data_IF_465138875325
#
_entry.id   IF_465138875325
#
_cell.length_a   1.000
_cell.length_b   1.000
_cell.length_c   1.000
_cell.angle_alpha   90.00
_cell.angle_beta   90.00
_cell.angle_gamma   90.00
#
_symmetry.space_group_name_H-M   'P 1'
#
loop_
_entity.id
_entity.type
_entity.pdbx_description
1 polymer ?
#
# COMPACT_ATOMS: atom_id res chain seq x y z
N UNK A 1 -12.60 -35.67 19.50
CA UNK A 1 -13.52 -34.60 19.44
C UNK A 1 -13.22 -33.72 20.34
N UNK A 2 -13.58 -33.86 22.24
CA UNK A 2 -12.90 -32.87 23.07
C UNK A 2 -11.55 -32.31 22.76
N UNK A 3 -10.60 -32.72 22.55
CA UNK A 3 -9.04 -32.49 22.41
C UNK A 3 -9.48 -31.18 21.42
N UNK A 4 -9.97 -31.18 19.92
CA UNK A 4 -9.62 -30.44 18.72
C UNK A 4 -10.71 -29.40 20.04
N UNK A 5 -12.21 -29.45 20.61
CA UNK A 5 -12.47 -28.06 21.05
C UNK A 5 -11.85 -27.44 21.80
N UNK A 6 -10.93 -27.83 22.74
CA UNK A 6 -10.26 -27.53 23.82
C UNK A 6 -8.99 -26.48 23.19
N UNK A 7 -8.61 -27.15 22.07
CA UNK A 7 -7.56 -26.60 21.08
C UNK A 7 -7.73 -25.32 20.18
N UNK A 8 -9.35 -25.52 19.94
CA UNK A 8 -9.58 -24.26 18.96
C UNK A 8 -10.63 -23.53 19.69
N UNK A 9 -11.30 -23.75 21.05
CA UNK A 9 -11.84 -22.61 21.75
C UNK A 9 -10.62 -21.95 22.51
N UNK A 10 -9.55 -22.39 23.27
CA UNK A 10 -8.24 -22.02 23.67
C UNK A 10 -7.56 -20.18 22.93
N UNK A 11 -7.65 -20.92 21.69
CA UNK A 11 -7.55 -19.96 20.52
C UNK A 11 -8.33 -19.06 20.10
N UNK A 12 -9.72 -19.25 20.44
CA UNK A 12 -10.33 -18.66 19.98
C UNK A 12 -10.64 -17.35 20.42
N UNK A 13 -10.45 -15.86 20.67
CA UNK A 13 -11.23 -14.86 21.31
C UNK A 13 -12.04 -14.05 20.98
N UNK A 14 -13.57 -14.10 21.90
CA UNK A 14 -14.73 -13.28 21.49
C UNK A 14 -14.42 -12.08 20.97
N UNK A 15 -13.26 -11.28 20.81
CA UNK A 15 -13.19 -10.16 20.34
C UNK A 15 -12.72 -9.91 19.14
N UNK A 16 -12.27 -10.87 18.94
CA UNK A 16 -11.35 -11.06 17.07
C UNK A 16 -11.74 -10.31 16.32
N UNK A 17 -13.13 -10.73 15.93
CA UNK A 17 -13.87 -10.11 14.91
C UNK A 17 -14.26 -8.30 15.21
N UNK A 18 -14.31 -8.09 16.09
CA UNK A 18 -14.65 -6.39 16.68
C UNK A 18 -13.12 -5.99 15.95
N UNK A 19 -11.92 -6.33 16.47
CA UNK A 19 -10.53 -5.74 16.18
C UNK A 19 -10.38 -5.89 15.09
N UNK A 20 -10.94 -7.06 13.96
CA UNK A 20 -10.86 -7.08 12.84
C UNK A 20 -11.80 -6.12 12.03
N UNK A 21 -13.21 -5.66 12.05
CA UNK A 21 -13.76 -4.34 12.23
C UNK A 21 -13.68 -3.29 12.16
N UNK A 22 -12.95 -3.36 13.42
CA UNK A 22 -12.28 -1.94 13.53
C UNK A 22 -11.31 -1.24 12.78
N UNK A 23 -10.46 -1.95 12.68
CA UNK A 23 -9.55 -2.04 11.76
C UNK A 23 -9.46 -2.01 9.92
N UNK A 24 -10.67 -2.78 9.69
CA UNK A 24 -11.56 -2.56 8.37
C UNK A 24 -11.94 -1.02 8.28
N UNK A 25 -13.12 -0.47 8.78
CA UNK A 25 -13.56 0.42 9.22
C UNK A 25 -12.73 1.80 9.21
N UNK A 26 -11.86 1.67 10.06
CA UNK A 26 -10.51 2.71 10.05
C UNK A 26 -9.67 3.05 8.69
N UNK A 27 -9.36 1.47 8.19
CA UNK A 27 -8.86 2.07 7.00
C UNK A 27 -9.34 2.00 5.89
N UNK A 28 -10.60 1.26 5.60
CA UNK A 28 -11.41 0.97 4.08
C UNK A 28 -13.05 2.23 4.41
N UNK A 29 -12.43 3.58 4.64
CA UNK A 29 -13.78 4.25 5.38
C UNK A 29 -14.28 4.56 3.85
N UNK A 30 -15.55 5.36 3.77
CA UNK A 30 -16.73 5.95 2.75
C UNK A 30 -15.48 6.24 1.40
N UNK A 31 -14.50 7.08 1.79
CA UNK A 31 -13.59 7.93 0.82
C UNK A 31 -12.82 6.58 0.04
N UNK A 32 -12.23 5.40 0.15
CA UNK A 32 -11.78 4.33 -0.10
C UNK A 32 -12.93 4.10 -0.94
N UNK A 33 -14.19 3.31 -0.56
CA UNK A 33 -15.03 2.86 -1.27
C UNK A 33 -15.54 3.44 -2.09
N UNK A 34 -15.32 4.60 -2.84
CA UNK A 34 -15.86 5.39 -3.66
C UNK A 34 -14.55 6.26 -5.07
N UNK A 35 -13.53 6.01 -4.26
CA UNK A 35 -12.14 5.74 -5.02
C UNK A 35 -12.05 5.41 -6.50
N UNK A 36 -12.55 5.93 -7.99
CA UNK A 36 -12.73 5.80 -8.96
C UNK A 36 -11.57 6.26 -10.24
N UNK A 37 -10.23 6.89 -10.18
CA UNK A 37 -9.58 7.63 -10.65
C UNK A 37 -8.32 7.31 -9.24
N UNK A 38 -7.38 7.64 -10.23
CA UNK A 38 -5.97 7.74 -9.89
C UNK A 38 -5.85 8.80 -9.08
N UNK A 39 -6.20 10.19 -9.23
CA UNK A 39 -6.11 11.01 -8.24
C UNK A 39 -6.91 11.24 -7.41
N UNK A 40 -7.98 10.63 -7.12
CA UNK A 40 -9.06 9.91 -6.01
C UNK A 40 -7.99 8.91 -4.85
N UNK A 41 -7.61 8.35 -5.75
CA UNK A 41 -6.74 6.96 -4.75
C UNK A 41 -5.28 7.81 -4.14
N UNK A 42 -4.52 8.82 -4.52
CA UNK A 42 -3.34 9.26 -4.17
C UNK A 42 -4.34 10.19 -3.03
N UNK A 43 -5.03 11.08 -3.18
CA UNK A 43 -5.88 12.09 -2.10
C UNK A 43 -6.09 11.02 -1.22
N UNK A 44 -6.85 9.50 -1.23
CA UNK A 44 -6.93 8.80 0.05
C UNK A 44 -5.99 8.95 0.47
N UNK A 45 -4.97 7.99 -0.30
CA UNK A 45 -3.60 7.63 0.56
C UNK A 45 -2.61 8.95 1.21
N UNK A 46 -3.19 9.88 0.53
CA UNK A 46 -2.25 11.01 1.75
C UNK A 46 -2.81 11.57 2.52
N UNK A 47 -4.37 11.59 2.66
CA UNK A 47 -4.89 12.65 3.65
C UNK A 47 -5.83 11.42 4.51
N UNK A 48 -6.49 9.84 4.11
CA UNK A 48 -6.44 9.49 5.07
C UNK A 48 -5.46 7.85 5.63
N UNK A 49 -5.29 7.38 4.68
CA UNK A 49 -4.54 6.45 5.06
C UNK A 49 -2.99 6.94 5.87
N UNK A 50 -2.09 7.89 5.43
CA UNK A 50 -0.95 8.07 6.09
C UNK A 50 -0.93 8.69 7.62
N UNK A 51 -2.52 9.66 7.39
CA UNK A 51 -3.00 10.15 8.97
C UNK A 51 -2.62 8.84 9.74
N UNK A 52 -3.33 7.80 9.10
CA UNK A 52 -4.18 6.65 9.99
C UNK A 52 -3.26 5.96 10.55
N UNK A 53 -2.19 5.45 9.85
CA UNK A 53 -0.75 4.65 10.11
C UNK A 53 -0.31 5.36 10.84
N UNK A 54 -0.09 6.44 12.02
CA UNK A 54 0.88 6.83 12.68
C UNK A 54 0.11 7.74 13.94
N UNK A 55 0.43 7.66 14.88
CA UNK A 55 -0.64 8.31 16.24
C UNK A 55 -0.24 9.50 15.75
N UNK A 56 -1.51 10.67 15.25
CA UNK A 56 -1.43 12.12 15.32
C UNK A 56 -1.84 12.56 16.17
N UNK A 57 -2.06 14.29 16.50
CA UNK A 57 -2.09 14.62 17.94
C UNK A 57 -3.53 14.33 18.48
N UNK A 58 -3.37 15.02 19.77
CA UNK A 58 -4.79 14.67 20.38
C UNK A 58 -5.92 15.52 20.20
N UNK A 59 -6.84 15.36 20.46
CA UNK A 59 -8.05 16.22 20.46
C UNK A 59 -8.12 17.32 21.21
N UNK A 60 -6.96 17.56 21.62
CA UNK A 60 -6.94 18.79 22.33
C UNK A 60 -5.36 19.57 22.24
N UNK A 61 -4.76 19.04 20.67
CA UNK A 61 -3.69 19.56 20.19
C UNK A 61 -2.65 19.10 20.95
N UNK A 62 -2.68 18.02 22.06
CA UNK A 62 -1.58 17.50 22.52
C UNK A 62 -0.94 17.24 21.48
N UNK A 63 0.59 16.63 21.89
CA UNK A 63 1.38 15.91 21.08
C UNK A 63 0.70 14.24 21.40
N UNK A 64 1.00 13.18 20.84
CA UNK A 64 1.00 11.82 21.53
C UNK A 64 2.02 11.25 21.80
N UNK A 65 2.71 11.68 22.92
CA UNK A 65 3.71 11.57 23.96
C UNK A 65 3.60 9.76 24.45
N UNK A 66 4.21 8.82 24.03
CA UNK A 66 4.76 7.59 24.45
C UNK A 66 3.98 6.61 23.26
N UNK A 67 3.32 7.10 22.52
CA UNK A 67 2.69 6.35 20.90
C UNK A 67 3.85 5.99 20.35
N UNK A 68 4.38 6.07 20.04
CA UNK A 68 5.84 5.90 19.07
C UNK A 68 5.55 4.76 18.32
N UNK A 69 5.04 4.08 17.38
CA UNK A 69 4.62 3.20 16.77
C UNK A 69 3.31 2.49 16.51
N UNK A 70 2.35 3.80 17.09
CA UNK A 70 0.91 3.22 17.55
C UNK A 70 0.27 3.60 15.89
N UNK A 71 -0.80 3.16 15.76
CA UNK A 71 -1.24 3.71 14.85
C UNK A 71 -2.67 5.17 15.35
N UNK A 72 -3.02 5.42 14.33
CA UNK A 72 -3.77 7.02 14.56
C UNK A 72 -5.17 6.66 15.70
N UNK A 73 -5.64 5.35 15.50
CA UNK A 73 -6.40 4.91 16.83
C UNK A 73 -5.68 4.78 18.57
N UNK A 74 -4.17 5.31 18.73
CA UNK A 74 -4.11 5.26 19.69
C UNK A 74 -3.76 3.95 20.72
N UNK A 75 -4.56 2.91 20.14
CA UNK A 75 -4.72 1.62 20.80
C UNK A 75 -3.66 0.32 20.01
N UNK A 76 -3.90 0.38 18.77
CA UNK A 76 -3.12 -0.68 17.85
C UNK A 76 -1.48 -0.06 17.80
N UNK A 77 -0.87 -1.01 17.77
CA UNK A 77 0.74 -1.02 17.72
C UNK A 77 1.08 -1.10 16.35
N UNK A 78 1.53 -0.55 15.28
CA UNK A 78 2.25 -0.63 13.88
C UNK A 78 3.72 -1.71 14.19
N UNK A 79 3.25 -2.66 13.25
CA UNK A 79 5.04 -3.43 13.64
C UNK A 79 5.85 -3.16 12.23
N UNK A 80 6.93 -2.91 12.66
CA UNK A 80 7.58 -2.03 11.17
C UNK A 80 7.40 -0.93 10.76
N UNK A 81 7.49 -0.78 9.18
CA UNK A 81 7.05 0.56 8.68
C UNK A 81 5.73 -0.13 7.50
N UNK A 82 5.01 1.13 7.13
CA UNK A 82 4.32 0.49 5.64
C UNK A 82 4.98 0.70 4.42
N UNK A 83 4.37 -0.65 3.72
CA UNK A 83 5.44 -0.80 2.41
C UNK A 83 4.62 -0.59 1.24
N UNK A 84 4.50 -0.05 0.14
CA UNK A 84 4.38 0.17 -1.13
C UNK A 84 4.66 -0.64 -1.83
N UNK A 85 4.11 -1.47 -2.82
CA UNK A 85 4.47 -2.29 -3.81
C UNK A 85 3.96 -1.97 -5.03
N UNK A 86 4.54 -1.47 -6.57
CA UNK A 86 3.72 -1.11 -7.89
C UNK A 86 4.32 -2.31 -8.93
N UNK A 87 3.40 -2.85 -9.38
CA UNK A 87 3.57 -4.04 -10.62
C UNK A 87 3.04 -2.75 -12.20
N UNK A 88 4.11 -3.12 -12.72
CA UNK A 88 4.08 -2.92 -14.49
C UNK A 88 4.10 -3.66 -15.07
N UNK A 89 3.66 -3.26 -16.87
CA UNK A 89 3.97 -4.16 -17.61
C UNK A 89 4.74 -3.50 -18.47
N UNK A 90 5.02 -4.80 -19.40
CA UNK A 90 6.04 -3.88 -20.65
C UNK A 90 5.55 -3.09 -21.61
N UNK A 91 6.33 -1.82 -22.00
CA UNK A 91 5.94 -0.79 -22.89
C UNK A 91 5.41 -1.36 -24.47
N UNK A 92 4.62 -0.91 -24.83
CA UNK A 92 4.41 -1.53 -26.42
C UNK A 92 4.24 -2.92 -26.76
N UNK A 93 3.35 -3.91 -25.80
CA UNK A 93 3.15 -4.97 -26.02
C UNK A 93 2.50 -5.33 -27.38
N UNK A 94 1.31 -4.61 -27.45
CA UNK A 94 0.63 -4.41 -28.67
C UNK A 94 1.19 -3.94 -30.45
N UNK A 95 1.11 -4.20 -30.90
CA UNK A 95 1.00 -3.93 -32.51
C UNK A 95 -0.05 -2.62 -32.71
N UNK A 96 0.27 -1.62 -32.46
CA UNK A 96 -0.79 -0.45 -32.60
C UNK A 96 -1.03 -0.02 -34.59
N UNK A 97 -1.78 -0.74 -34.77
CA UNK A 97 -2.61 -0.64 -36.64
C UNK A 97 -2.77 0.98 -36.92
N UNK A 98 -2.74 1.68 -35.93
CA UNK A 98 -4.26 2.98 -36.15
C UNK A 98 -3.07 4.20 -35.72
N UNK A 99 -3.09 5.10 -36.71
CA UNK A 99 -1.85 6.75 -36.57
C UNK A 99 -2.17 7.26 -35.13
N UNK A 100 -3.53 7.29 -34.81
CA UNK A 100 -4.35 7.85 -34.12
C UNK A 100 -4.18 7.42 -32.58
N UNK A 101 -3.93 6.25 -32.22
CA UNK A 101 -3.79 5.34 -30.91
C UNK A 101 -1.82 5.57 -30.42
N UNK A 102 -1.80 6.31 -29.58
CA UNK A 102 -0.10 5.83 -29.88
C UNK A 102 0.25 4.75 -28.62
N UNK A 103 -0.66 4.63 -27.97
CA UNK A 103 -0.06 3.60 -26.73
C UNK A 103 -1.18 2.38 -26.59
N UNK A 104 -0.92 1.25 -26.31
CA UNK A 104 -1.38 0.05 -26.30
C UNK A 104 -1.17 -0.71 -25.10
N UNK A 105 -2.11 -1.12 -23.96
CA UNK A 105 -1.71 -1.82 -22.73
C UNK A 105 -2.31 -3.12 -22.82
N UNK A 106 -1.99 -4.28 -22.41
CA UNK A 106 -2.70 -5.42 -22.01
C UNK A 106 -2.71 -5.32 -20.81
N UNK A 107 -3.68 -6.23 -20.10
CA UNK A 107 -3.87 -6.84 -19.03
C UNK A 107 -2.64 -7.31 -18.04
N UNK A 108 -2.45 -7.48 -17.10
CA UNK A 108 -1.43 -7.82 -16.38
C UNK A 108 -0.85 -9.32 -16.36
N UNK A 109 0.08 -10.17 -16.71
CA UNK A 109 0.77 -11.31 -16.45
C UNK A 109 1.82 -11.70 -16.35
N UNK A 110 2.22 -12.74 -15.47
CA UNK A 110 3.29 -12.93 -15.28
C UNK A 110 4.74 -12.57 -16.16
N UNK A 111 4.11 -12.75 -17.93
CA UNK A 111 5.29 -13.03 -18.79
C UNK A 111 5.20 -11.68 -19.44
N UNK A 112 4.30 -11.23 -18.84
CA UNK A 112 4.18 -9.40 -19.59
C UNK A 112 4.94 -8.00 -18.33
N UNK A 113 5.23 -8.59 -17.33
CA UNK A 113 5.65 -7.65 -16.34
C UNK A 113 6.95 -7.36 -16.30
N UNK A 114 6.94 -5.81 -16.04
CA UNK A 114 7.83 -5.27 -16.53
C UNK A 114 8.91 -5.55 -15.41
N UNK A 115 10.09 -5.77 -15.51
CA UNK A 115 11.20 -6.28 -14.36
C UNK A 115 12.45 -5.26 -14.63
N UNK A 116 12.43 -4.09 -15.20
CA UNK A 116 13.30 -3.22 -15.51
C UNK A 116 13.50 -2.36 -14.27
N UNK A 117 14.45 -1.66 -13.92
CA UNK A 117 14.95 -1.01 -12.67
C UNK A 117 14.39 0.84 -13.53
N UNK A 118 14.33 1.63 -12.93
CA UNK A 118 13.95 2.82 -13.52
C UNK A 118 14.64 3.38 -12.31
N UNK A 119 14.66 5.46 -13.26
CA UNK A 119 15.02 6.32 -12.17
C UNK A 119 13.33 6.79 -11.30
N UNK A 120 13.70 7.97 -10.28
CA UNK A 120 12.05 8.92 -9.84
C UNK A 120 11.50 9.11 -11.34
N UNK A 121 10.32 9.11 -11.14
CA UNK A 121 9.47 9.41 -12.22
C UNK A 121 9.52 8.48 -13.66
N UNK A 122 10.13 7.44 -12.98
CA UNK A 122 9.83 6.20 -14.22
C UNK A 122 10.94 6.16 -15.44
N UNK A 123 11.69 7.18 -15.90
CA UNK A 123 12.83 7.27 -16.86
C UNK A 123 13.78 6.25 -16.86
N UNK A 124 14.23 6.02 -17.94
CA UNK A 124 15.35 5.22 -18.25
C UNK A 124 16.77 5.74 -18.22
N UNK A 125 16.42 7.19 -18.51
CA UNK A 125 17.76 8.09 -18.09
C UNK A 125 18.12 8.65 -17.30
N UNK A 126 19.74 8.61 -16.56
CA UNK A 126 19.90 9.62 -16.20
C UNK A 126 20.24 10.90 -15.65
N UNK A 127 18.81 11.46 -16.02
CA UNK A 127 18.97 13.03 -15.82
C UNK A 127 19.38 13.58 -14.43
N UNK A 128 19.35 12.89 -13.26
CA UNK A 128 19.11 13.61 -11.98
C UNK A 128 20.15 13.04 -11.05
N UNK A 129 20.82 13.34 -10.03
CA UNK A 129 20.57 12.46 -8.44
C UNK A 129 20.29 12.59 -7.62
N UNK A 130 19.35 11.25 -7.21
CA UNK A 130 18.97 11.42 -6.10
C UNK A 130 18.95 10.93 -5.21
N UNK A 131 18.31 11.05 -3.77
CA UNK A 131 19.02 10.26 -2.81
C UNK A 131 19.33 8.42 -3.21
N UNK A 132 20.01 8.02 -2.20
CA UNK A 132 19.95 6.30 -2.86
C UNK A 132 18.56 5.34 -2.27
N UNK A 133 17.88 6.33 -1.06
CA UNK A 133 16.41 5.70 -0.72
C UNK A 133 15.47 5.81 -2.10
N UNK A 134 15.27 7.18 -2.50
CA UNK A 134 14.46 6.73 -3.39
C UNK A 134 15.05 6.23 -4.78
N UNK A 135 15.96 6.39 -4.94
CA UNK A 135 16.46 5.22 -5.94
C UNK A 135 16.24 3.96 -5.85
N UNK A 136 16.41 3.31 -4.88
CA UNK A 136 16.23 2.26 -4.43
C UNK A 136 14.82 1.41 -4.31
N UNK A 137 14.18 2.70 -4.61
CA UNK A 137 12.37 2.48 -4.64
C UNK A 137 11.77 1.98 -5.58
N UNK A 138 12.66 2.30 -7.11
CA UNK A 138 12.64 2.17 -8.21
C UNK A 138 13.53 1.02 -8.85
N UNK A 139 14.17 0.56 -8.06
CA UNK A 139 14.49 -0.86 -8.50
C UNK A 139 13.77 -1.82 -8.54
N UNK A 140 14.09 -2.54 -9.31
CA UNK A 140 12.83 -3.64 -9.25
C UNK A 140 13.35 -4.98 -8.41
N UNK A 141 12.17 -5.35 -7.63
CA UNK A 141 12.52 -6.50 -6.43
C UNK A 141 11.71 -7.77 -6.54
N UNK A 142 12.70 -8.97 -7.04
CA UNK A 142 12.10 -10.46 -6.69
C UNK A 142 11.38 -10.86 -5.37
N UNK A 143 10.61 -11.72 -4.68
CA UNK A 143 10.29 -12.42 -3.94
C UNK A 143 11.24 -13.31 -3.88
N UNK A 144 11.89 -13.15 -4.67
CA UNK A 144 13.63 -14.65 -4.57
C UNK A 144 14.66 -13.67 -3.88
N UNK A 145 14.74 -12.16 -3.65
CA UNK A 145 16.08 -11.66 -3.48
C UNK A 145 15.47 -11.26 -1.59
#
# INVERSE_FOLDING_TARGET
LSLLCIVTYSNHHPNASLQVNHLRNYFLDSDYTQISTINQYWYWLENSFVENIRAQQWYNGDAPRNLSGYINDKSNRLIGWATMRQLRIKSQLCQVKNEIISTCQYDYSSSNEDKQSYQPGWFNETIETYSLSISQSFQYQSSKD
#
